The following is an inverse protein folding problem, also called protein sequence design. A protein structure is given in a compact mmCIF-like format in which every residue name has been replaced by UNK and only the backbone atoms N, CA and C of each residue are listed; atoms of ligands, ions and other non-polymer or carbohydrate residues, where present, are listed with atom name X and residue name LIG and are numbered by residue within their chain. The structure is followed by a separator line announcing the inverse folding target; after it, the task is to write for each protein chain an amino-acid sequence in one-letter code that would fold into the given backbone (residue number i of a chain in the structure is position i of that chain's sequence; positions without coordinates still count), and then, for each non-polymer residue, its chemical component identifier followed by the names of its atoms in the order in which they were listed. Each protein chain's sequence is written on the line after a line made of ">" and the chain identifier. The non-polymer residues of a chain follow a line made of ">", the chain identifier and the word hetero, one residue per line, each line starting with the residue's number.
data_IF_522277421601
#
_entry.id   IF_522277421601
#
_cell.length_a   1.000
_cell.length_b   1.000
_cell.length_c   1.000
_cell.angle_alpha   90.00
_cell.angle_beta   90.00
_cell.angle_gamma   90.00
#
_symmetry.space_group_name_H-M   'P 1'
#
loop_
_entity.id
_entity.type
_entity.pdbx_description
1 polymer ?
#
# COMPACT_ATOMS: atom_id res chain seq x y z
N UNK A 1 26.65 -68.46 25.86
CA UNK A 1 25.61 -67.14 25.43
C UNK A 1 25.47 -66.04 25.06
N UNK A 2 24.90 -65.19 24.60
CA UNK A 2 26.18 -63.63 23.80
C UNK A 2 26.05 -62.70 25.21
N UNK A 3 26.69 -62.15 25.71
CA UNK A 3 26.38 -60.65 25.96
C UNK A 3 27.86 -60.09 25.60
N UNK A 4 27.33 -58.84 24.80
CA UNK A 4 28.50 -57.80 24.50
C UNK A 4 28.97 -57.02 24.78
N UNK A 5 30.27 -56.48 24.48
CA UNK A 5 30.79 -55.62 25.19
C UNK A 5 30.68 -53.54 24.67
N UNK A 6 29.91 -53.27 25.79
CA UNK A 6 29.34 -51.92 25.25
C UNK A 6 30.50 -50.95 25.46
N UNK A 7 30.30 -50.52 24.15
CA UNK A 7 31.61 -49.15 23.88
C UNK A 7 30.31 -47.71 24.38
N UNK A 8 31.49 -46.71 25.42
CA UNK A 8 31.12 -45.19 25.50
C UNK A 8 31.37 -44.93 24.12
N UNK A 9 30.52 -44.18 23.67
CA UNK A 9 30.08 -43.08 22.72
C UNK A 9 30.98 -41.52 23.30
N UNK A 10 32.08 -41.53 22.95
CA UNK A 10 32.75 -40.40 22.85
C UNK A 10 32.19 -39.49 22.39
N UNK A 11 31.35 -38.08 22.70
CA UNK A 11 31.18 -36.96 21.71
C UNK A 11 31.93 -36.02 21.74
N UNK A 12 32.80 -36.13 20.08
CA UNK A 12 33.33 -35.22 19.54
C UNK A 12 32.69 -34.01 19.22
N UNK A 13 32.72 -32.81 20.00
CA UNK A 13 32.75 -31.76 19.20
C UNK A 13 33.52 -30.66 18.29
N UNK A 14 32.73 -31.08 16.91
CA UNK A 14 33.83 -30.88 16.00
C UNK A 14 33.19 -29.16 15.64
N UNK A 15 34.16 -28.22 16.32
CA UNK A 15 34.29 -26.56 16.44
C UNK A 15 34.61 -26.09 14.52
N UNK A 16 33.39 -26.34 13.43
CA UNK A 16 33.62 -25.50 12.56
C UNK A 16 34.15 -24.05 12.11
N UNK A 17 35.24 -23.79 12.39
CA UNK A 17 35.41 -22.68 12.15
C UNK A 17 35.85 -22.61 10.49
N UNK A 18 34.80 -22.12 9.74
CA UNK A 18 35.10 -21.45 8.32
C UNK A 18 33.77 -20.35 8.63
N UNK A 19 34.02 -18.95 8.53
CA UNK A 19 35.50 -18.42 7.63
C UNK A 19 34.89 -17.06 6.76
N UNK A 20 35.28 -15.93 6.96
CA UNK A 20 34.94 -14.91 6.45
C UNK A 20 35.00 -14.73 5.39
N UNK A 21 33.05 -14.75 4.89
CA UNK A 21 33.33 -14.37 3.63
C UNK A 21 32.47 -13.42 3.29
N UNK A 22 32.70 -12.11 2.43
CA UNK A 22 31.96 -11.10 2.79
C UNK A 22 30.96 -11.48 1.60
N UNK A 23 29.43 -11.00 2.83
CA UNK A 23 28.27 -10.86 2.35
C UNK A 23 28.21 -9.35 2.02
N UNK A 24 28.39 -8.88 0.84
CA UNK A 24 27.95 -7.42 0.29
C UNK A 24 26.73 -7.31 1.34
N UNK A 25 26.13 -6.99 2.13
CA UNK A 25 25.49 -5.92 2.62
C UNK A 25 24.70 -5.42 1.06
N UNK A 26 23.38 -5.86 1.02
CA UNK A 26 22.64 -4.98 -0.06
C UNK A 26 22.31 -3.57 0.27
N UNK A 27 23.24 -2.89 -0.94
CA UNK A 27 23.01 -1.21 -0.67
C UNK A 27 21.11 -0.80 -0.72
N UNK A 28 20.90 -0.88 0.84
CA UNK A 28 19.36 -0.15 0.59
C UNK A 28 19.64 1.37 0.55
N UNK A 29 19.72 1.92 -0.50
CA UNK A 29 19.66 3.02 -0.26
C UNK A 29 18.17 4.17 0.64
N UNK A 30 18.70 4.27 1.72
CA UNK A 30 17.48 4.96 2.58
C UNK A 30 16.82 5.63 1.76
N UNK A 31 16.27 5.93 0.93
CA UNK A 31 15.27 6.87 -0.10
C UNK A 31 14.83 8.08 0.99
N UNK A 32 15.55 9.00 0.89
CA UNK A 32 14.87 10.16 1.85
C UNK A 32 13.74 11.15 2.05
N UNK A 33 12.55 9.95 2.07
CA UNK A 33 11.27 10.37 1.64
C UNK A 33 10.74 11.47 2.92
N UNK A 34 10.02 12.21 2.17
CA UNK A 34 9.43 13.51 3.07
C UNK A 34 8.45 13.36 3.40
N UNK A 35 7.61 13.95 4.76
CA UNK A 35 6.13 13.81 5.03
C UNK A 35 6.16 12.42 6.22
N UNK A 36 4.81 12.39 6.46
CA UNK A 36 4.63 11.13 8.07
C UNK A 36 4.25 10.00 6.99
N UNK A 37 3.49 9.73 5.65
CA UNK A 37 3.54 8.64 4.59
C UNK A 37 4.81 7.52 4.53
N UNK A 38 5.06 6.89 6.11
CA UNK A 38 5.97 6.18 6.20
C UNK A 38 6.22 4.67 5.62
N UNK A 39 6.37 5.06 4.22
CA UNK A 39 6.57 3.67 3.35
C UNK A 39 7.74 3.37 3.01
N UNK A 40 8.32 2.70 1.76
CA UNK A 40 9.32 2.01 1.49
C UNK A 40 9.62 2.10 0.03
N UNK A 41 10.61 1.86 -0.29
CA UNK A 41 11.12 1.36 -1.84
C UNK A 41 11.18 0.19 -2.04
N UNK A 42 9.88 -0.75 -3.06
CA UNK A 42 10.54 -1.41 -3.87
C UNK A 42 10.48 -2.02 -5.06
N UNK A 43 11.97 -2.17 -5.57
CA UNK A 43 12.63 -1.95 -6.97
C UNK A 43 12.65 -0.39 -7.69
N UNK A 44 12.98 0.41 -6.91
CA UNK A 44 12.87 1.85 -7.63
C UNK A 44 11.41 2.46 -7.33
N UNK A 45 10.04 1.88 -6.62
CA UNK A 45 9.05 2.65 -6.95
C UNK A 45 8.89 2.62 -5.22
N UNK A 46 7.97 3.54 -4.79
CA UNK A 46 7.49 4.08 -3.19
C UNK A 46 6.17 3.30 -3.08
N UNK A 47 6.15 2.42 -2.02
CA UNK A 47 4.71 2.13 -1.87
C UNK A 47 5.15 1.81 -0.17
N UNK A 48 3.33 2.55 0.20
CA UNK A 48 3.00 2.94 1.70
C UNK A 48 1.51 2.35 1.50
N UNK A 49 0.99 1.63 2.38
CA UNK A 49 -0.32 1.35 2.98
C UNK A 49 -0.80 1.29 4.22
N UNK A 50 -1.71 2.00 4.57
CA UNK A 50 -2.28 2.34 6.09
C UNK A 50 -2.47 1.00 6.81
N UNK A 51 -2.40 -0.31 6.64
CA UNK A 51 -2.49 -0.95 7.54
C UNK A 51 -1.45 -1.33 9.21
N UNK A 52 -0.11 -1.04 8.76
CA UNK A 52 0.45 -0.68 10.13
C UNK A 52 0.37 0.39 10.82
N UNK A 53 -0.46 1.85 10.31
CA UNK A 53 -0.76 2.83 11.17
C UNK A 53 -2.16 2.24 11.95
N UNK A 54 -3.40 0.92 11.52
CA UNK A 54 -4.16 0.55 12.23
C UNK A 54 -3.63 0.14 12.83
N UNK A 55 -2.67 -1.16 12.99
CA UNK A 55 -2.25 -2.13 13.81
C UNK A 55 -1.40 -1.38 15.17
N UNK A 56 -1.06 -0.41 15.12
CA UNK A 56 0.16 0.44 15.81
C UNK A 56 -0.87 1.25 16.72
N UNK A 57 -1.54 1.89 16.20
CA UNK A 57 -2.94 2.60 16.92
C UNK A 57 -3.61 1.66 17.64
N UNK A 58 -4.10 0.05 17.31
CA UNK A 58 -4.82 -0.53 18.19
C UNK A 58 -3.39 -1.24 19.48
N UNK A 59 -2.49 -1.27 18.62
CA UNK A 59 -1.38 -1.33 20.25
C UNK A 59 -1.71 -0.54 21.38
N UNK A 60 -1.52 0.52 20.87
CA UNK A 60 -1.58 1.52 21.79
C UNK A 60 -2.73 1.64 22.85
N UNK A 61 -3.76 1.76 21.91
CA UNK A 61 -5.04 1.75 22.57
C UNK A 61 -5.55 0.60 23.31
N UNK A 62 -5.46 -0.61 22.90
CA UNK A 62 -5.97 -1.80 23.87
C UNK A 62 -4.75 -2.94 24.71
N UNK A 63 -3.60 -2.61 24.59
CA UNK A 63 -2.77 -3.21 25.07
C UNK A 63 -1.23 -2.12 26.15
N UNK A 64 -0.91 -1.47 25.16
CA UNK A 64 -0.67 -0.33 26.38
C UNK A 64 -1.27 0.85 26.82
N UNK A 65 -2.14 1.12 26.54
CA UNK A 65 -2.96 2.71 27.04
C UNK A 65 -2.72 3.28 27.04
N UNK A 66 -0.95 3.87 26.14
CA UNK A 66 -0.53 5.23 25.93
C UNK A 66 0.09 4.98 24.36
N UNK A 67 1.05 5.87 24.10
CA UNK A 67 1.78 6.01 22.76
C UNK A 67 2.94 5.01 23.11
N UNK A 68 3.24 4.54 21.93
CA UNK A 68 4.58 3.54 22.09
C UNK A 68 5.78 4.12 22.68
N UNK A 69 6.67 3.94 23.63
CA UNK A 69 7.90 4.31 23.71
C UNK A 69 8.85 3.52 23.43
N UNK A 70 10.26 3.82 22.73
CA UNK A 70 11.47 3.31 22.63
C UNK A 70 12.42 3.37 23.80
N UNK A 71 13.05 2.08 24.62
CA UNK A 71 14.51 2.72 25.45
C UNK A 71 15.61 2.70 24.02
N UNK A 72 15.96 3.41 23.40
CA UNK A 72 16.90 3.68 22.60
C UNK A 72 17.10 4.95 22.02
N UNK A 73 18.61 5.55 21.67
CA UNK A 73 19.01 6.52 20.82
C UNK A 73 19.35 6.71 19.30
N UNK A 74 18.66 5.17 19.00
CA UNK A 74 18.39 5.46 17.24
C UNK A 74 17.19 6.63 16.44
N UNK A 75 17.95 7.65 16.41
CA UNK A 75 17.42 8.52 15.60
C UNK A 75 15.87 8.36 14.39
N UNK A 76 16.42 7.27 14.09
CA UNK A 76 15.44 6.32 12.64
C UNK A 76 14.07 5.70 13.30
N UNK A 77 14.67 5.23 14.34
CA UNK A 77 13.33 4.26 15.32
C UNK A 77 12.67 5.75 16.16
N UNK A 78 13.39 6.34 16.56
CA UNK A 78 12.48 7.88 17.10
C UNK A 78 11.94 8.40 16.42
N UNK A 79 12.65 8.72 14.74
CA UNK A 79 11.39 9.23 14.46
C UNK A 79 10.64 8.72 13.54
N UNK A 80 10.07 7.48 13.03
CA UNK A 80 9.19 6.35 12.87
C UNK A 80 8.16 6.15 14.03
N UNK A 81 8.58 5.65 14.53
CA UNK A 81 7.86 6.00 16.75
C UNK A 81 7.02 7.22 16.25
N UNK A 82 7.50 8.82 16.39
CA UNK A 82 7.10 9.80 16.63
C UNK A 82 5.84 9.63 14.97
N UNK A 83 6.12 9.13 14.06
CA UNK A 83 5.46 9.67 12.98
C UNK A 83 4.11 8.51 13.75
N UNK A 84 4.33 7.05 13.25
CA UNK A 84 3.79 5.95 13.76
C UNK A 84 2.43 6.58 15.01
N UNK A 85 3.20 6.96 15.96
CA UNK A 85 2.53 7.94 17.42
C UNK A 85 1.37 8.77 16.68
N UNK A 86 1.67 9.42 15.43
CA UNK A 86 0.70 10.83 15.16
C UNK A 86 0.50 10.53 13.95
N UNK A 87 -0.89 9.66 13.68
CA UNK A 87 -0.84 8.70 12.90
C UNK A 87 -1.99 9.52 11.39
N UNK A 88 -0.88 9.03 10.11
CA UNK A 88 -1.59 10.35 9.04
C UNK A 88 -3.20 9.58 8.60
N UNK A 89 -3.50 8.26 9.48
CA UNK A 89 -4.75 7.07 8.76
C UNK A 89 -4.81 6.53 10.00
N UNK A 90 -6.54 6.22 10.34
CA UNK A 90 -7.19 6.01 11.34
C UNK A 90 -8.51 4.82 11.14
N UNK A 91 -8.94 4.10 11.90
CA UNK A 91 -10.62 3.64 11.74
C UNK A 91 -11.41 4.30 10.81
N UNK A 92 -11.33 5.68 10.92
CA UNK A 92 -12.32 6.53 10.56
C UNK A 92 -12.24 6.81 9.05
N UNK A 93 -10.72 6.48 8.47
CA UNK A 93 -10.35 7.22 6.83
C UNK A 93 -10.32 5.40 5.99
N UNK A 94 -11.41 4.32 6.37
CA UNK A 94 -12.47 3.64 6.42
C UNK A 94 -13.69 3.47 6.92
N UNK A 95 -14.30 2.79 5.87
CA UNK A 95 -15.85 2.05 6.38
C UNK A 95 -15.04 0.55 7.09
N UNK A 96 -16.11 0.31 8.13
CA UNK A 96 -16.25 -0.65 9.38
C UNK A 96 -16.35 -2.03 8.21
N UNK A 97 -16.65 -2.15 7.13
CA UNK A 97 -16.53 -3.50 6.33
C UNK A 97 -15.25 -3.74 5.87
N UNK A 98 -14.76 -2.47 5.31
CA UNK A 98 -13.26 -2.61 4.68
C UNK A 98 -11.98 -2.99 5.82
N UNK A 99 -12.08 -3.33 7.10
CA UNK A 99 -10.87 -3.28 7.67
C UNK A 99 -10.99 -4.80 8.84
N UNK A 100 -9.94 -5.60 9.46
CA UNK A 100 -10.04 -5.70 10.42
C UNK A 100 -9.07 -5.64 11.33
N UNK A 101 -8.56 -5.45 12.48
CA UNK A 101 -7.75 -4.97 13.48
C UNK A 101 -8.46 -5.93 14.75
N UNK A 102 -7.18 -6.09 15.41
CA UNK A 102 -7.19 -7.01 16.57
C UNK A 102 -5.99 -7.24 16.91
N UNK A 103 -5.81 -6.61 18.68
CA UNK A 103 -4.39 -7.01 19.88
C UNK A 103 -5.19 -8.17 20.66
N UNK A 104 -4.11 -8.58 21.52
CA UNK A 104 -3.91 -9.68 22.72
C UNK A 104 -3.06 -10.37 22.96
N UNK A 105 -2.86 -11.38 23.59
CA UNK A 105 -1.69 -12.07 24.08
C UNK A 105 -1.43 -13.31 23.70
N UNK A 106 -0.37 -14.05 23.55
CA UNK A 106 -0.39 -15.28 22.93
C UNK A 106 -1.13 -15.88 22.43
N UNK A 107 -0.85 -17.54 21.61
CA UNK A 107 -1.44 -18.03 20.21
C UNK A 107 -2.85 -17.85 19.90
N UNK A 108 -3.80 -17.69 20.88
CA UNK A 108 -4.98 -17.72 21.66
C UNK A 108 -5.66 -16.60 20.67
N UNK A 109 -4.62 -15.38 20.39
CA UNK A 109 -5.32 -14.45 19.73
C UNK A 109 -4.64 -14.56 18.37
N UNK A 110 -3.68 -14.85 17.80
CA UNK A 110 -3.19 -15.53 16.54
C UNK A 110 -4.67 -16.31 15.55
N UNK A 111 -5.15 -17.34 16.72
CA UNK A 111 -5.81 -18.46 15.97
C UNK A 111 -7.36 -17.52 16.21
N UNK A 112 -7.57 -16.33 16.94
CA UNK A 112 -8.85 -15.79 16.63
C UNK A 112 -8.50 -14.79 15.63
N UNK A 113 -7.80 -14.39 15.38
CA UNK A 113 -7.28 -13.31 13.74
C UNK A 113 -7.42 -14.03 13.03
N UNK A 114 -6.88 -15.33 12.54
CA UNK A 114 -6.56 -16.16 11.56
C UNK A 114 -8.30 -16.50 11.49
N UNK A 115 -8.90 -16.80 12.33
CA UNK A 115 -10.43 -16.82 12.14
C UNK A 115 -11.22 -15.95 11.57
N UNK A 116 -11.11 -15.13 12.23
CA UNK A 116 -12.27 -13.80 12.25
C UNK A 116 -11.88 -12.95 10.71
N UNK A 117 -10.37 -12.89 10.72
CA UNK A 117 -10.42 -12.23 9.41
C UNK A 117 -10.19 -12.65 7.98
N UNK A 118 -10.85 -14.27 8.08
CA UNK A 118 -10.96 -15.27 7.38
C UNK A 118 -12.38 -15.32 7.04
N UNK A 119 -13.35 -15.12 7.97
CA UNK A 119 -14.88 -15.17 8.03
C UNK A 119 -15.29 -13.62 8.04
N UNK A 120 -14.62 -12.50 7.88
CA UNK A 120 -14.73 -11.56 7.36
C UNK A 120 -14.41 -11.19 5.86
N UNK A 121 -13.16 -11.64 5.92
CA UNK A 121 -12.83 -11.36 4.28
C UNK A 121 -12.35 -13.12 3.23
N UNK A 122 -13.43 -13.31 3.09
CA UNK A 122 -13.60 -14.88 1.98
C UNK A 122 -12.48 -14.94 0.97
N UNK A 123 -12.50 -13.33 0.36
CA UNK A 123 -11.56 -13.34 -0.56
C UNK A 123 -10.24 -13.09 -0.60
N UNK A 124 -9.35 -13.18 0.92
CA UNK A 124 -8.76 -12.82 1.18
C UNK A 124 -7.32 -13.68 0.47
N UNK A 125 -6.43 -12.96 -0.32
CA UNK A 125 -5.46 -14.13 -0.80
C UNK A 125 -3.92 -14.03 -0.05
N UNK A 126 -3.95 -13.44 0.94
CA UNK A 126 -2.88 -13.73 2.21
C UNK A 126 -2.91 -15.39 3.09
N UNK A 127 -2.00 -15.86 2.98
CA UNK A 127 -2.23 -17.16 4.23
C UNK A 127 -2.62 -16.84 5.48
N UNK A 128 -3.10 -17.74 6.62
CA UNK A 128 -3.23 -17.31 7.97
C UNK A 128 -2.02 -17.26 8.35
N UNK A 129 -1.77 -16.56 9.38
CA UNK A 129 -0.37 -16.13 10.20
C UNK A 129 -0.19 -17.50 10.82
N UNK A 130 1.27 -17.91 10.57
CA UNK A 130 2.35 -18.92 10.97
C UNK A 130 3.18 -18.22 11.90
N UNK A 131 2.81 -17.92 13.32
CA UNK A 131 3.70 -17.13 13.89
C UNK A 131 3.50 -18.01 15.87
N UNK A 132 4.28 -18.75 15.89
CA UNK A 132 3.89 -18.85 17.20
C UNK A 132 4.18 -18.07 18.62
N UNK A 133 3.46 -17.90 19.43
CA UNK A 133 3.35 -16.87 20.52
C UNK A 133 3.40 -17.70 21.68
N UNK A 134 4.01 -17.65 22.83
CA UNK A 134 3.85 -17.60 24.10
C UNK A 134 2.88 -16.90 24.79
N UNK A 135 2.04 -17.61 26.07
CA UNK A 135 1.03 -16.63 26.76
C UNK A 135 1.19 -15.47 27.11
N UNK A 136 2.03 -14.79 27.39
CA UNK A 136 2.84 -13.48 27.61
C UNK A 136 3.11 -12.79 26.50
N UNK A 137 3.44 -13.57 25.37
CA UNK A 137 4.13 -12.25 23.83
C UNK A 137 2.56 -11.57 23.27
N UNK A 138 2.92 -10.39 22.81
CA UNK A 138 1.95 -9.92 22.65
C UNK A 138 1.96 -9.82 20.81
N UNK A 139 0.62 -9.50 20.33
CA UNK A 139 0.26 -9.77 18.63
C UNK A 139 -0.67 -7.99 18.57
N UNK A 140 -0.33 -7.20 17.74
CA UNK A 140 -1.53 -6.76 17.29
C UNK A 140 -1.36 -6.39 15.65
N UNK A 141 -2.84 -6.68 15.18
CA UNK A 141 -2.62 -6.72 13.46
C UNK A 141 -4.43 -5.72 13.14
N UNK A 142 -3.42 -5.85 11.95
CA UNK A 142 -4.63 -5.61 10.97
C UNK A 142 -4.37 -5.51 9.86
N UNK A 143 -5.25 -5.91 9.01
CA UNK A 143 -5.98 -6.13 7.57
C UNK A 143 -6.91 -4.97 6.77
N UNK A 144 -6.64 -4.37 6.14
CA UNK A 144 -8.03 -4.28 5.58
C UNK A 144 -7.92 -4.69 3.64
N UNK A 145 -8.72 -4.55 3.05
CA UNK A 145 -8.96 -5.09 2.08
C UNK A 145 -9.95 -4.21 1.13
N UNK A 146 -9.81 -3.71 -0.21
CA UNK A 146 -10.65 -2.31 -0.96
C UNK A 146 -10.52 -3.41 -2.57
N UNK A 147 -11.61 -3.25 -2.88
CA UNK A 147 -11.85 -4.09 -4.04
C UNK A 147 -12.79 -2.88 -4.77
N UNK A 148 -12.26 -2.21 -6.01
CA UNK A 148 -13.05 -1.24 -6.82
C UNK A 148 -13.24 -1.36 -8.27
N UNK A 149 -14.36 -1.24 -9.06
CA UNK A 149 -14.47 -0.94 -10.59
C UNK A 149 -14.71 0.09 -11.68
N UNK A 150 -14.49 -0.05 -12.55
CA UNK A 150 -14.89 1.28 -12.86
C UNK A 150 -16.15 1.72 -13.21
N UNK A 151 -16.62 2.78 -13.83
CA UNK A 151 -18.14 2.69 -14.44
C UNK A 151 -17.99 1.93 -15.35
N UNK A 152 -17.22 1.86 -16.13
CA UNK A 152 -17.27 1.54 -17.62
C UNK A 152 -15.72 1.08 -17.70
N UNK A 153 -15.58 -0.26 -18.33
CA UNK A 153 -14.52 -0.95 -18.35
C UNK A 153 -13.64 -0.12 -19.64
N UNK A 154 -12.09 0.30 -19.41
CA UNK A 154 -11.50 0.65 -20.40
C UNK A 154 -10.91 -0.31 -21.42
N UNK A 155 -10.26 0.02 -22.53
CA UNK A 155 -10.15 -0.78 -23.91
C UNK A 155 -8.35 -1.34 -23.39
N UNK A 156 -8.14 -2.73 -23.44
CA UNK A 156 -6.78 -3.28 -23.45
C UNK A 156 -6.34 -2.45 -24.68
N UNK A 157 -4.43 -2.10 -24.42
CA UNK A 157 -3.74 -1.43 -25.49
C UNK A 157 -2.84 -1.32 -24.67
N UNK A 158 -1.37 -1.57 -25.37
CA UNK A 158 -0.01 -1.57 -25.34
C UNK A 158 0.18 0.19 -25.14
N UNK A 159 0.45 0.43 -23.99
CA UNK A 159 1.00 1.68 -24.35
C UNK A 159 2.58 2.11 -24.23
N UNK A 160 3.01 2.76 -23.63
CA UNK A 160 4.72 3.38 -23.52
C UNK A 160 5.06 3.81 -21.99
N UNK A 161 5.55 3.60 -21.57
CA UNK A 161 5.80 4.31 -20.42
C UNK A 161 8.14 4.09 -20.51
N UNK A 162 8.43 5.32 -19.95
CA UNK A 162 9.76 5.68 -20.08
C UNK A 162 10.61 5.35 -21.30
N UNK A 163 9.61 5.76 -22.64
CA UNK A 163 9.53 5.19 -23.99
C UNK A 163 9.90 3.50 -24.14
N UNK A 164 9.86 2.68 -23.00
CA UNK A 164 9.23 1.41 -23.01
C UNK A 164 7.75 0.77 -23.19
N UNK A 165 7.74 -0.22 -24.52
CA UNK A 165 6.31 -0.79 -24.35
C UNK A 165 6.02 -1.78 -23.58
N UNK A 166 4.71 -1.28 -22.67
CA UNK A 166 3.96 -2.35 -21.71
C UNK A 166 2.49 -2.27 -21.84
N UNK A 167 2.33 -3.88 -21.56
CA UNK A 167 0.54 -3.63 -21.02
C UNK A 167 -0.03 -2.53 -20.59
N UNK A 168 -1.09 -1.84 -21.09
CA UNK A 168 -1.96 -0.51 -20.47
C UNK A 168 -3.36 -0.76 -20.63
N UNK A 169 -4.15 0.34 -21.12
CA UNK A 169 -5.18 0.58 -21.18
C UNK A 169 -5.65 2.14 -21.83
N UNK A 170 -7.17 2.35 -22.41
CA UNK A 170 -7.10 3.64 -22.91
C UNK A 170 -8.67 3.81 -22.93
N UNK A 171 -8.91 5.30 -23.05
CA UNK A 171 -10.24 5.37 -22.88
C UNK A 171 -10.50 5.63 -24.79
N UNK A 172 -11.39 4.55 -25.49
CA UNK A 172 -12.01 4.07 -26.96
C UNK A 172 -13.17 5.34 -26.83
N UNK A 173 -14.06 4.78 -26.28
CA UNK A 173 -15.06 5.69 -26.17
C UNK A 173 -15.77 6.03 -25.68
N UNK A 174 -16.23 7.71 -25.59
CA UNK A 174 -16.66 8.71 -24.48
C UNK A 174 -17.52 8.60 -23.68
N UNK A 175 -18.24 7.11 -23.19
CA UNK A 175 -18.63 6.51 -22.16
C UNK A 175 -17.26 6.38 -21.36
N UNK A 176 -16.50 5.57 -21.78
CA UNK A 176 -14.86 5.64 -20.99
C UNK A 176 -13.67 6.90 -20.67
N UNK A 177 -14.28 7.90 -21.86
CA UNK A 177 -13.81 9.09 -21.62
C UNK A 177 -14.23 10.01 -20.32
N UNK A 178 -15.85 9.76 -19.79
CA UNK A 178 -16.89 10.51 -18.82
C UNK A 178 -16.48 10.08 -17.51
N UNK A 179 -15.51 8.57 -17.23
CA UNK A 179 -14.76 8.18 -16.02
C UNK A 179 -13.99 8.60 -15.43
N UNK A 180 -13.06 9.45 -16.19
CA UNK A 180 -11.56 10.29 -16.12
C UNK A 180 -12.06 11.60 -16.11
N UNK A 181 -12.32 11.71 -14.55
CA UNK A 181 -12.87 13.09 -13.78
C UNK A 181 -11.20 13.72 -13.60
N UNK A 182 -10.86 15.21 -14.20
CA UNK A 182 -9.92 16.28 -13.81
C UNK A 182 -10.02 16.78 -12.57
N UNK A 183 -9.25 16.21 -11.62
CA UNK A 183 -9.03 17.12 -10.22
C UNK A 183 -7.96 18.40 -10.76
N UNK A 184 -7.34 18.07 -11.72
CA UNK A 184 -6.42 19.54 -11.85
C UNK A 184 -5.67 19.15 -13.19
N UNK A 185 -5.16 20.52 -14.13
CA UNK A 185 -4.68 20.24 -15.37
C UNK A 185 -3.51 21.64 -15.57
N UNK A 186 -2.55 21.07 -15.49
CA UNK A 186 -1.35 21.84 -15.56
C UNK A 186 -0.76 22.31 -17.16
N UNK A 187 -0.63 21.04 -18.06
CA UNK A 187 -0.22 19.88 -19.22
C UNK A 187 -0.33 18.45 -19.20
N UNK A 188 0.03 18.47 -19.82
CA UNK A 188 0.39 17.25 -21.03
C UNK A 188 1.21 16.38 -19.90
N UNK A 189 1.87 17.05 -19.54
CA UNK A 189 2.90 16.62 -18.73
C UNK A 189 2.62 16.78 -16.98
N UNK A 190 2.32 17.52 -16.38
CA UNK A 190 1.39 17.61 -15.49
C UNK A 190 0.13 17.61 -14.70
N UNK A 191 -0.38 16.39 -14.43
CA UNK A 191 -1.78 16.40 -14.25
C UNK A 191 -2.56 15.87 -13.07
N UNK A 192 -3.75 15.70 -12.63
CA UNK A 192 -4.33 14.90 -11.56
C UNK A 192 -5.36 14.38 -12.21
N UNK A 193 -5.92 13.60 -12.40
CA UNK A 193 -7.28 12.70 -12.38
C UNK A 193 -7.82 11.85 -11.43
N UNK A 194 -9.23 11.65 -11.30
CA UNK A 194 -9.85 10.94 -10.34
C UNK A 194 -10.57 9.60 -11.94
N UNK A 195 -10.24 8.42 -11.70
CA UNK A 195 -11.05 7.34 -12.18
C UNK A 195 -12.24 7.56 -11.18
N UNK A 196 -13.06 7.19 -12.20
CA UNK A 196 -14.52 7.11 -11.71
C UNK A 196 -15.14 5.66 -11.25
N UNK A 197 -15.76 5.42 -10.12
CA UNK A 197 -15.57 4.23 -9.73
C UNK A 197 -17.54 3.73 -9.30
N UNK A 198 -17.61 2.39 -9.19
CA UNK A 198 -19.22 2.28 -9.06
C UNK A 198 -19.29 2.24 -7.55
N UNK A 199 -18.54 1.62 -6.49
CA UNK A 199 -18.42 2.51 -5.77
C UNK A 199 -17.96 3.21 -5.02
N UNK A 200 -19.23 4.64 -5.08
CA UNK A 200 -18.62 6.12 -4.96
C UNK A 200 -17.92 6.58 -3.20
N UNK A 201 -17.92 5.68 -2.53
CA UNK A 201 -16.99 5.98 -1.55
C UNK A 201 -16.09 5.64 -1.20
N UNK A 202 -15.35 5.66 -2.47
CA UNK A 202 -14.20 5.12 -3.04
C UNK A 202 -13.45 6.07 -4.29
N UNK A 203 -12.35 6.65 -3.86
CA UNK A 203 -11.60 7.00 -5.36
C UNK A 203 -10.34 6.62 -5.18
N UNK A 204 -9.99 6.28 -6.89
CA UNK A 204 -8.73 5.70 -7.50
C UNK A 204 -8.34 7.13 -8.31
N UNK A 205 -7.14 7.69 -7.73
CA UNK A 205 -6.60 9.22 -8.21
C UNK A 205 -4.69 9.09 -8.71
N UNK A 206 -4.92 9.61 -10.08
CA UNK A 206 -3.65 9.07 -11.01
C UNK A 206 -2.97 10.59 -11.25
N UNK A 207 -1.70 11.23 -10.65
CA UNK A 207 -1.07 11.97 -10.66
C UNK A 207 0.03 12.18 -11.05
N UNK A 208 0.43 12.89 -12.55
CA UNK A 208 1.50 13.02 -13.28
C UNK A 208 2.35 13.99 -12.75
N UNK A 209 3.53 14.18 -13.00
CA UNK A 209 4.66 15.59 -12.76
C UNK A 209 4.54 16.23 -12.10
N UNK A 210 4.76 15.62 -10.04
CA UNK A 210 4.90 15.63 -8.81
C UNK A 210 6.30 15.22 -8.61
N UNK A 211 6.90 15.14 -7.26
CA UNK A 211 7.67 15.02 -6.62
C UNK A 211 7.99 13.76 -6.28
N UNK A 212 8.38 12.85 -6.66
CA UNK A 212 8.13 11.26 -6.28
C UNK A 212 9.05 11.16 -5.01
N UNK A 213 9.74 12.01 -4.49
CA UNK A 213 10.02 12.08 -2.88
C UNK A 213 8.75 12.47 -2.01
N UNK A 214 8.26 12.95 -2.32
CA UNK A 214 6.99 13.94 -1.55
C UNK A 214 5.34 13.54 -1.48
N UNK A 215 5.54 11.94 -0.98
CA UNK A 215 3.77 12.11 -1.00
C UNK A 215 2.97 12.62 -0.03
N UNK A 216 3.57 13.84 0.77
CA UNK A 216 2.38 14.38 1.53
C UNK A 216 2.15 15.47 0.47
N UNK A 217 3.19 16.23 -0.48
CA UNK A 217 2.75 17.10 -0.75
C UNK A 217 2.16 16.83 -2.18
N UNK A 218 1.82 15.48 -3.01
CA UNK A 218 0.95 15.30 -4.12
C UNK A 218 -0.31 15.14 -3.08
N UNK A 219 -0.32 14.61 -2.31
CA UNK A 219 -2.02 14.08 -1.39
C UNK A 219 -2.51 15.94 -0.90
N UNK A 220 -1.36 16.60 -0.47
CA UNK A 220 -1.75 18.12 0.00
C UNK A 220 -2.31 18.65 -1.33
N UNK A 221 -1.60 18.63 -2.43
CA UNK A 221 -2.55 19.08 -3.98
C UNK A 221 -3.41 18.46 -4.10
N UNK A 222 -3.75 17.23 -3.85
CA UNK A 222 -5.19 16.17 -4.19
C UNK A 222 -6.34 17.08 -3.55
N UNK A 223 -6.25 16.68 -1.62
CA UNK A 223 -6.99 17.49 -1.40
C UNK A 223 -7.67 19.23 -1.46
N UNK A 224 -6.53 19.73 -1.48
CA UNK A 224 -6.56 20.94 -2.52
C UNK A 224 -7.66 21.48 -3.52
N UNK A 225 -7.62 20.30 -4.07
CA UNK A 225 -8.06 20.75 -5.93
C UNK A 225 -9.49 19.71 -5.93
N UNK A 226 -9.13 18.67 -5.33
CA UNK A 226 -10.47 17.09 -5.83
C UNK A 226 -11.97 18.38 -4.79
N UNK A 227 -12.88 18.95 -5.89
CA UNK A 227 -13.78 19.00 -5.30
C UNK A 227 -15.04 18.20 -5.95
N UNK A 228 -16.26 19.00 -5.40
CA UNK A 228 -17.40 17.66 -5.25
C UNK A 228 -17.85 17.11 -6.83
N UNK A 229 -17.67 18.06 -7.63
CA UNK A 229 -18.32 18.64 -8.90
C UNK A 229 -16.87 18.78 -9.75
N UNK A 230 -16.91 17.48 -10.48
CA UNK A 230 -15.28 17.60 -11.74
C UNK A 230 -15.77 17.10 -12.83
N UNK A 231 -15.17 17.64 -14.28
CA UNK A 231 -15.14 18.11 -15.56
C UNK A 231 -14.80 16.50 -15.56
N UNK A 232 -15.35 16.12 -16.54
CA UNK A 232 -14.77 14.89 -17.27
C UNK A 232 -13.54 15.27 -18.39
N UNK A 233 -12.79 14.56 -19.00
CA UNK A 233 -11.89 14.74 -19.98
C UNK A 233 -13.07 14.71 -21.39
N UNK A 234 -12.55 15.69 -22.40
CA UNK A 234 -13.42 16.17 -23.76
C UNK A 234 -13.48 14.92 -24.84
N UNK A 235 -14.78 14.61 -25.78
CA UNK A 235 -14.31 13.56 -26.75
C UNK A 235 -13.18 13.66 -27.65
N UNK A 236 -12.24 14.70 -27.39
CA UNK A 236 -11.36 15.05 -28.21
C UNK A 236 -10.16 14.60 -27.44
N UNK A 237 -10.22 14.63 -25.87
CA UNK A 237 -9.00 13.96 -25.37
C UNK A 237 -8.56 12.33 -25.06
N UNK A 238 -7.68 12.45 -24.64
CA UNK A 238 -6.44 11.21 -24.66
C UNK A 238 -5.96 10.73 -23.51
N UNK A 239 -6.73 9.88 -22.78
CA UNK A 239 -6.55 8.95 -21.59
C UNK A 239 -5.81 7.41 -21.60
N UNK A 240 -4.75 7.33 -21.30
CA UNK A 240 -4.31 6.16 -21.01
C UNK A 240 -3.12 6.08 -20.16
N UNK A 241 -3.14 4.52 -19.76
CA UNK A 241 -2.24 4.26 -18.57
C UNK A 241 -1.68 2.69 -18.54
N UNK A 242 -0.82 2.40 -17.98
CA UNK A 242 0.50 1.26 -17.75
C UNK A 242 -0.99 0.04 -16.82
N UNK A 243 -1.04 -1.44 -17.28
CA UNK A 243 -1.56 -2.19 -16.30
C UNK A 243 -0.25 -2.18 -15.04
N UNK A 244 -0.82 -2.53 -13.96
CA UNK A 244 -0.26 -2.80 -12.62
C UNK A 244 -0.09 -3.91 -12.01
N UNK A 245 1.37 -4.13 -11.19
CA UNK A 245 1.39 -5.40 -10.28
C UNK A 245 1.53 -5.43 -8.96
N UNK A 246 1.56 -5.56 -8.06
CA UNK A 246 2.39 -5.26 -7.00
C UNK A 246 2.06 -6.55 -6.19
N UNK A 247 3.63 -7.41 -5.76
CA UNK A 247 3.13 -8.14 -4.59
C UNK A 247 4.48 -7.84 -3.58
N UNK A 248 4.71 -6.93 -2.91
CA UNK A 248 5.89 -6.26 -1.37
C UNK A 248 5.39 -7.07 -0.45
N UNK A 249 6.63 -7.36 0.27
CA UNK A 249 6.85 -7.71 1.29
C UNK A 249 7.55 -6.63 2.56
N UNK A 250 7.76 -5.98 3.42
CA UNK A 250 8.51 -4.67 4.11
C UNK A 250 8.35 -5.08 5.59
N UNK A 251 9.81 -5.97 6.15
CA UNK A 251 9.94 -5.78 7.33
C UNK A 251 10.34 -4.42 7.85
N UNK A 252 10.15 -4.04 9.26
CA UNK A 252 10.53 -2.52 9.86
C UNK A 252 11.57 -2.77 10.36
N UNK A 253 12.57 -2.90 9.81
CA UNK A 253 13.92 -3.70 10.25
C UNK A 253 14.60 -2.54 11.37
N UNK A 254 13.88 -1.08 10.78
CA UNK A 254 14.82 -0.22 11.87
C UNK A 254 13.59 -0.16 13.35
N UNK A 255 12.96 -0.85 13.47
CA UNK A 255 12.00 -0.91 14.50
C UNK A 255 12.32 -2.47 15.53
N UNK A 256 12.71 -3.14 14.58
CA UNK A 256 13.01 -4.90 15.00
C UNK A 256 14.04 -4.69 16.12
N UNK A 257 14.24 -5.57 17.36
CA UNK A 257 14.81 -5.91 17.97
C UNK A 257 14.92 -4.51 18.88
N UNK A 258 14.12 -3.51 18.88
CA UNK A 258 14.61 -2.45 20.04
C UNK A 258 13.13 -2.37 21.03
N UNK A 259 13.62 -2.46 22.16
CA UNK A 259 13.34 -2.40 23.78
C UNK A 259 11.94 -1.57 23.58
N UNK A 260 10.99 -1.85 24.51
CA UNK A 260 9.97 -1.05 24.77
C UNK A 260 10.25 0.09 25.97
N UNK A 261 9.73 0.92 26.64
CA UNK A 261 9.88 1.69 27.27
C UNK A 261 8.85 2.37 28.27
N UNK A 262 7.77 1.90 27.55
CA UNK A 262 6.55 2.16 28.45
C UNK A 262 6.31 1.24 29.62
N UNK A 263 5.67 1.88 30.63
CA UNK A 263 5.45 1.19 32.06
C UNK A 263 5.04 0.06 32.43
N UNK A 264 5.91 -1.10 32.88
CA UNK A 264 4.70 -2.48 32.82
C UNK A 264 5.71 -3.41 31.33
N UNK A 265 6.12 -2.65 30.41
CA UNK A 265 6.01 -3.36 29.63
C UNK A 265 7.93 -3.35 29.31
N UNK A 266 8.64 -2.98 30.22
CA UNK A 266 10.11 -2.69 29.78
C UNK A 266 11.14 -3.93 29.74
N UNK A 267 10.38 -4.87 30.02
CA UNK A 267 10.75 -6.78 29.30
C UNK A 267 10.61 -6.68 28.15
N UNK A 268 9.60 -5.61 26.79
CA UNK A 268 9.20 -6.29 26.27
C UNK A 268 9.86 -5.96 24.98
N UNK A 269 10.32 -6.45 23.40
CA UNK A 269 10.85 -5.71 22.60
C UNK A 269 10.03 -6.36 21.60
N UNK A 270 10.12 -5.36 20.45
CA UNK A 270 9.62 -5.58 18.77
C UNK A 270 10.20 -6.72 18.44
N UNK A 271 10.10 -8.18 18.43
CA UNK A 271 10.23 -9.55 18.09
C UNK A 271 10.79 -9.34 16.18
N UNK A 272 9.23 -9.36 15.80
CA UNK A 272 8.89 -9.24 14.14
C UNK A 272 7.90 -7.64 14.31
N UNK A 273 8.09 -6.87 13.34
CA UNK A 273 7.38 -6.09 12.51
C UNK A 273 7.64 -6.12 11.24
N UNK A 274 5.82 -6.62 10.34
CA UNK A 274 6.25 -6.52 8.92
C UNK A 274 4.68 -5.80 8.23
N UNK A 275 4.72 -5.43 6.89
CA UNK A 275 3.29 -5.31 6.28
C UNK A 275 3.51 -5.98 4.79
N UNK A 276 2.47 -6.79 4.51
CA UNK A 276 2.30 -7.53 2.90
C UNK A 276 1.42 -6.71 2.31
N UNK A 277 1.74 -6.10 1.19
CA UNK A 277 1.11 -4.81 0.28
C UNK A 277 0.79 -5.72 -0.78
N UNK A 278 -0.15 -5.98 -1.88
CA UNK A 278 -0.54 -6.25 -2.99
C UNK A 278 -2.01 -5.45 -3.27
N UNK A 279 -0.94 -5.08 -4.84
CA UNK A 279 -2.26 -3.93 -6.08
C UNK A 279 -2.18 -4.74 -6.95
N UNK A 280 -3.51 -4.60 -8.06
CA UNK A 280 -3.39 -4.26 -9.46
C UNK A 280 -3.91 -3.35 -9.89
N UNK A 281 -3.87 -3.00 -11.27
CA UNK A 281 -4.55 -2.01 -11.92
C UNK A 281 -4.59 -2.65 -13.23
N UNK A 282 -5.80 -2.57 -13.53
CA UNK A 282 -6.25 -3.24 -15.36
C UNK A 282 -7.61 -2.54 -15.72
N UNK A 283 -7.54 -3.09 -16.92
CA UNK A 283 -8.84 -2.04 -18.10
C UNK A 283 -9.99 -2.38 -17.03
N UNK A 284 -10.38 -2.88 -16.17
CA UNK A 284 -11.43 -3.39 -15.51
C UNK A 284 -11.98 -1.66 -14.03
N UNK A 285 -10.46 -2.38 -13.24
CA UNK A 285 -10.80 -1.66 -11.98
C UNK A 285 -9.22 -1.84 -11.10
N UNK A 286 -9.14 -2.18 -10.41
CA UNK A 286 -8.67 -2.98 -9.06
C UNK A 286 -9.79 -4.01 -7.95
N UNK A 287 -10.24 -4.84 -9.21
CA UNK A 287 -11.08 -6.05 -8.67
C UNK A 287 -12.61 -5.90 -8.28
N UNK A 288 -13.42 -6.91 -8.67
CA UNK A 288 -14.41 -7.65 -9.14
C UNK A 288 -15.53 -7.93 -8.06
N UNK A 289 -16.92 -8.34 -9.24
CA UNK A 289 -17.21 -7.88 -10.32
C UNK A 289 -18.85 -7.54 -10.31
N UNK A 290 -20.43 -7.22 -10.91
CA UNK A 290 -19.74 -6.48 -11.79
C UNK A 290 -21.37 -6.70 -12.71
N UNK A 291 -21.98 -5.42 -12.75
CA UNK A 291 -23.34 -5.17 -13.34
C UNK A 291 -23.02 -3.25 -13.82
N UNK A 292 -24.11 -3.39 -14.88
CA UNK A 292 -24.28 -2.10 -15.63
C UNK A 292 -25.16 -1.36 -15.61
N UNK A 293 -25.49 0.22 -15.37
CA UNK A 293 -27.01 1.32 -16.02
C UNK A 293 -26.36 2.43 -16.90
N UNK A 294 -27.52 2.42 -17.92
CA UNK A 294 -27.24 3.81 -18.75
C UNK A 294 -28.03 4.97 -18.13
N UNK A 295 -27.61 6.47 -18.82
CA UNK A 295 -28.02 7.84 -18.52
C UNK A 295 -27.63 8.22 -19.72
N UNK A 296 -28.76 9.45 -20.41
CA UNK A 296 -28.42 10.44 -21.17
C UNK A 296 -27.94 11.50 -21.41
N UNK A 297 -27.14 11.98 -22.41
CA UNK A 297 -26.87 13.59 -22.46
C UNK A 297 -27.19 14.80 -22.67
N UNK A 298 -27.12 15.67 -22.43
CA UNK A 298 -27.56 17.09 -22.79
C UNK A 298 -26.48 18.01 -23.31
N UNK A 299 -26.95 19.00 -24.28
CA UNK A 299 -25.72 19.35 -25.48
C UNK A 299 -24.71 20.70 -24.72
N UNK A 300 -23.80 20.77 -24.81
CA UNK A 300 -22.76 22.11 -24.50
C UNK A 300 -21.99 22.19 -25.57
N UNK A 301 -21.59 23.85 -26.46
CA UNK A 301 -20.98 24.06 -27.80
C UNK A 301 -19.64 24.27 -27.86
N UNK A 302 -19.11 23.35 -28.88
CA UNK A 302 -17.39 23.02 -28.87
C UNK A 302 -16.79 24.17 -29.11
N UNK A 303 -15.70 24.77 -28.46
CA UNK A 303 -14.76 26.00 -29.08
C UNK A 303 -13.07 24.79 -29.12
N UNK A 304 -12.54 25.38 -29.97
CA UNK A 304 -11.35 24.87 -30.64
C UNK A 304 -10.64 24.59 -29.28
N UNK A 305 -10.55 24.16 -28.24
CA UNK A 305 -9.49 23.65 -27.55
C UNK A 305 -8.32 22.79 -28.24
N UNK A 306 -7.13 22.86 -28.04
CA UNK A 306 -6.22 21.55 -28.27
C UNK A 306 -6.60 20.58 -27.88
N UNK A 307 -6.56 19.20 -27.77
CA UNK A 307 -6.54 17.78 -27.19
C UNK A 307 -5.67 17.67 -26.46
N UNK A 308 -6.25 17.89 -24.76
CA UNK A 308 -5.23 17.36 -23.69
C UNK A 308 -4.94 15.76 -23.24
N UNK A 309 -3.77 15.63 -23.07
CA UNK A 309 -3.09 14.27 -23.14
C UNK A 309 -3.15 13.76 -22.17
N UNK A 310 -4.06 12.71 -20.86
CA UNK A 310 -4.21 12.27 -19.85
C UNK A 310 -3.37 11.19 -19.85
N UNK A 311 -2.03 11.03 -20.60
CA UNK A 311 -1.41 9.83 -20.97
C UNK A 311 -0.11 9.64 -19.93
N UNK A 312 -0.44 8.30 -19.01
CA UNK A 312 0.80 8.09 -18.15
C UNK A 312 1.55 7.70 -18.64
N UNK A 313 2.63 8.50 -19.30
CA UNK A 313 4.14 7.71 -19.89
C UNK A 313 5.62 8.19 -19.21
N UNK A 314 5.39 9.05 -18.02
CA UNK A 314 6.54 9.36 -17.25
C UNK A 314 6.15 9.31 -15.43
N UNK A 315 6.68 9.07 -14.85
CA UNK A 315 6.81 9.03 -13.41
C UNK A 315 5.38 9.76 -12.64
N UNK A 316 4.33 8.92 -11.95
CA UNK A 316 3.07 9.18 -11.95
C UNK A 316 2.88 8.48 -9.98
N UNK A 317 2.00 9.33 -9.30
CA UNK A 317 1.66 8.75 -7.93
C UNK A 317 0.30 8.31 -8.66
N UNK A 318 0.06 6.82 -8.20
CA UNK A 318 -1.50 6.06 -7.65
C UNK A 318 -1.92 6.96 -6.04
N UNK A 319 -3.05 7.11 -5.81
CA UNK A 319 -3.54 7.41 -4.54
C UNK A 319 -4.81 6.97 -4.46
N UNK A 320 -5.20 6.31 -3.44
CA UNK A 320 -6.67 5.83 -2.91
C UNK A 320 -7.18 5.86 -1.65
N UNK A 321 -8.09 6.94 -1.75
CA UNK A 321 -8.89 6.96 -0.37
C UNK A 321 -10.33 7.34 -0.50
N UNK A 322 -10.87 7.23 0.51
CA UNK A 322 -12.10 7.56 0.62
C UNK A 322 -12.47 9.13 -0.01
N UNK A 323 -14.19 8.86 -0.37
CA UNK A 323 -14.37 9.94 -0.85
C UNK A 323 -14.81 11.28 -0.21
N UNK A 324 -14.98 10.72 1.02
CA UNK A 324 -15.11 11.45 2.02
C UNK A 324 -14.15 11.67 3.39
N UNK A 325 -13.38 10.79 2.68
CA UNK A 325 -11.53 11.79 3.58
C UNK A 325 -10.78 12.43 2.59
N UNK A 326 -9.75 13.46 3.59
CA UNK A 326 -8.62 13.60 3.23
C UNK A 326 -7.64 12.82 3.54
N UNK A 327 -7.46 11.74 3.66
CA UNK A 327 -6.17 10.64 3.97
C UNK A 327 -6.13 9.64 3.34
N UNK A 328 -5.69 8.90 2.49
CA UNK A 328 -5.38 7.85 1.67
C UNK A 328 -5.28 6.75 2.49
N UNK A 329 -5.74 5.56 2.39
CA UNK A 329 -5.55 4.00 2.47
C UNK A 329 -4.17 3.38 1.78
N UNK A 330 -3.74 3.96 0.75
CA UNK A 330 -2.90 3.64 -0.43
C UNK A 330 -2.08 4.49 -1.11
N UNK A 331 -0.54 4.79 -1.24
CA UNK A 331 0.20 5.45 -2.07
C UNK A 331 1.22 4.75 -2.42
N UNK A 332 1.47 4.77 -3.93
CA UNK A 332 2.23 4.09 -5.02
C UNK A 332 2.84 4.97 -5.46
N UNK A 333 3.99 4.98 -5.72
CA UNK A 333 4.87 6.09 -6.71
C UNK A 333 5.78 5.38 -7.84
N UNK A 334 5.03 5.02 -8.80
CA UNK A 334 5.45 4.66 -10.20
C UNK A 334 6.62 5.16 -10.88
N UNK A 335 7.86 4.69 -10.93
CA UNK A 335 9.20 5.64 -10.99
C UNK A 335 9.22 4.91 -12.33
N UNK A 336 9.16 3.64 -12.48
CA UNK A 336 10.16 2.50 -13.66
C UNK A 336 8.78 1.35 -14.15
N UNK A 337 9.60 0.40 -14.96
CA UNK A 337 8.43 -0.53 -15.51
C UNK A 337 8.46 -2.22 -14.81
N UNK A 338 9.36 -2.19 -13.46
CA UNK A 338 9.25 -3.25 -13.05
C UNK A 338 7.94 -3.57 -12.41
N UNK A 339 7.18 -2.89 -12.12
CA UNK A 339 5.27 -2.94 -11.48
C UNK A 339 4.63 -2.80 -12.65
N UNK A 340 5.06 -3.13 -13.53
CA UNK A 340 4.43 -3.22 -15.40
C UNK A 340 4.24 -4.56 -16.14
N UNK A 341 3.20 -5.03 -16.45
CA UNK A 341 3.40 -5.94 -17.40
C UNK A 341 3.92 -6.02 -18.59
N UNK A 342 5.27 -6.77 -19.01
CA UNK A 342 6.23 -6.42 -20.01
C UNK A 342 5.55 -7.45 -21.14
N UNK A 343 5.89 -6.80 -22.47
CA UNK A 343 5.02 -7.45 -23.70
C UNK A 343 6.50 -9.43 -24.15
#
# INVERSE_FOLDING_TARGET
>A
MKKQLFFLPIVAMILLLTGCNDQTTPNQSGVNISGNYLGSDYQGNYVWGGAMNLAWNELNENILHEKLQLNTDDKTALDMVTKLNNPVFTKKDLDDKSYYVKSGYGQNTVDIINKESKEKFPSKSFKDLDVSLSPRDIISYAYFLKEVEYVTAFTEKNVSFNNQKVKGFYAETDDQKTNVKIIKYESDDKFIISLHLQDKSDQLILAKGYDMQNPQAVVTTINQNNHKDLPAIDEADNFQAPKLHLDHHRDYVELIGKALANSGFEDYFISQMFENIKFNMDEKGARVENEAVIALLENISLTDEKPKNFILDKPYWVVMQRTDSQNPYFILGVNNTELMDKN
#
